data_IF_818882730757
#
_entry.id   IF_818882730757
#
_cell.length_a   1.000
_cell.length_b   1.000
_cell.length_c   1.000
_cell.angle_alpha   90.00
_cell.angle_beta   90.00
_cell.angle_gamma   90.00
#
_symmetry.space_group_name_H-M   'P 1'
#
loop_
_entity.id
_entity.type
_entity.pdbx_description
1 polymer ?
#
# COMPACT_ATOMS: atom_id res chain seq x y z
N UNK A 1 50.01 -46.03 22.84
CA UNK A 1 49.21 -44.53 22.08
C UNK A 1 47.83 -44.95 21.59
N UNK A 2 47.18 -44.92 22.72
CA UNK A 2 46.05 -43.41 21.86
C UNK A 2 45.80 -44.13 20.56
N UNK A 3 44.64 -44.15 20.28
CA UNK A 3 43.52 -42.96 19.74
C UNK A 3 42.31 -43.07 19.71
N UNK A 4 41.34 -42.33 20.72
CA UNK A 4 39.83 -42.10 20.25
C UNK A 4 39.77 -41.58 19.23
N UNK A 5 38.48 -42.13 18.63
CA UNK A 5 37.39 -41.00 17.61
C UNK A 5 36.48 -40.94 18.01
N UNK A 6 36.45 -39.49 18.73
CA UNK A 6 35.19 -39.15 18.95
C UNK A 6 34.41 -38.88 17.73
N UNK A 7 33.45 -38.96 17.23
CA UNK A 7 32.46 -38.62 16.40
C UNK A 7 31.46 -37.33 17.01
N UNK A 8 32.15 -36.19 16.47
CA UNK A 8 30.97 -34.76 16.69
C UNK A 8 30.52 -34.73 15.92
N UNK A 9 28.45 -34.93 16.26
CA UNK A 9 27.57 -34.89 15.75
C UNK A 9 27.22 -33.30 15.89
N UNK A 10 27.14 -33.15 14.63
CA UNK A 10 27.26 -31.59 14.00
C UNK A 10 25.15 -31.68 14.10
N UNK A 11 24.76 -30.73 15.31
CA UNK A 11 23.48 -30.60 15.36
C UNK A 11 22.84 -29.41 14.55
N UNK A 12 22.37 -29.67 13.18
CA UNK A 12 21.54 -28.72 12.66
C UNK A 12 20.68 -27.74 12.93
N UNK A 13 20.90 -26.97 14.07
CA UNK A 13 19.81 -26.24 14.14
C UNK A 13 18.91 -25.68 13.18
N UNK A 14 17.44 -25.94 13.21
CA UNK A 14 16.88 -25.51 11.91
C UNK A 14 16.60 -24.29 12.32
N UNK A 15 17.04 -22.99 11.55
CA UNK A 15 16.41 -22.37 12.17
C UNK A 15 15.27 -21.62 10.96
N UNK A 16 14.08 -21.80 11.88
CA UNK A 16 12.76 -21.50 11.74
C UNK A 16 12.65 -19.65 11.02
N UNK A 17 13.25 -20.02 9.95
CA UNK A 17 12.59 -18.42 8.78
C UNK A 17 11.45 -18.03 9.66
N UNK A 18 11.09 -16.83 10.17
CA UNK A 18 9.74 -15.92 10.44
C UNK A 18 9.71 -15.59 8.91
N UNK A 19 8.83 -16.19 8.36
CA UNK A 19 8.10 -15.25 6.86
C UNK A 19 7.93 -14.34 8.16
N UNK A 20 8.01 -13.16 6.68
CA UNK A 20 7.75 -11.76 6.56
C UNK A 20 6.29 -11.93 6.95
N UNK A 21 5.69 -11.53 7.74
CA UNK A 21 3.89 -11.86 8.05
C UNK A 21 3.38 -11.38 7.06
N UNK A 22 2.46 -12.37 6.57
CA UNK A 22 1.38 -11.88 5.42
C UNK A 22 0.54 -10.56 5.84
N UNK A 23 0.86 -9.61 5.60
CA UNK A 23 0.15 -8.36 6.01
C UNK A 23 -1.27 -8.68 5.76
N UNK A 24 -2.20 -8.68 6.94
CA UNK A 24 -3.43 -9.06 7.25
C UNK A 24 -4.61 -7.38 6.70
N UNK A 25 -4.73 -7.78 5.65
CA UNK A 25 -6.11 -6.79 5.48
C UNK A 25 -7.38 -6.70 5.30
N UNK A 26 -7.90 -6.36 5.94
CA UNK A 26 -9.43 -6.45 5.76
C UNK A 26 -10.54 -5.20 5.62
N UNK A 27 -11.59 -5.27 5.66
CA UNK A 27 -12.51 -3.92 5.96
C UNK A 27 -12.36 -3.23 7.15
N UNK A 28 -11.49 -3.21 8.20
CA UNK A 28 -11.43 -2.60 9.29
C UNK A 28 -10.36 -1.85 8.71
N UNK A 29 -9.06 -2.13 7.89
CA UNK A 29 -7.69 -1.76 7.70
C UNK A 29 -8.21 0.14 7.31
N UNK A 30 -9.68 -0.39 6.43
CA UNK A 30 -10.00 1.29 5.61
C UNK A 30 -11.19 1.70 6.51
N UNK A 31 -10.36 2.62 7.70
CA UNK A 31 -11.62 3.81 8.38
C UNK A 31 -11.58 4.67 7.35
N UNK A 32 -11.97 5.53 8.86
CA UNK A 32 -11.78 7.28 8.01
C UNK A 32 -10.63 8.07 7.52
N UNK A 33 -10.65 8.12 6.19
CA UNK A 33 -9.33 8.36 5.52
C UNK A 33 -8.77 10.08 6.17
N UNK A 34 -9.77 10.62 7.13
CA UNK A 34 -8.79 12.13 7.29
C UNK A 34 -8.28 11.71 8.40
N UNK A 35 -8.37 10.72 8.92
CA UNK A 35 -7.72 10.16 10.38
C UNK A 35 -6.07 9.80 10.35
N UNK A 36 -5.68 10.10 8.78
CA UNK A 36 -4.15 9.61 8.18
C UNK A 36 -3.53 10.92 8.32
N UNK A 37 -2.12 10.81 8.19
CA UNK A 37 -1.44 12.26 7.55
C UNK A 37 -1.65 12.38 6.13
N UNK A 38 -1.20 13.60 5.40
CA UNK A 38 -1.55 13.89 4.35
C UNK A 38 -0.03 14.57 3.58
N UNK A 39 -0.06 14.04 2.70
CA UNK A 39 1.15 14.67 1.97
C UNK A 39 0.06 15.36 0.41
N UNK A 40 0.50 15.96 -0.13
CA UNK A 40 -0.31 16.81 -1.37
C UNK A 40 -1.42 16.52 -1.02
N UNK A 41 -2.01 15.51 -1.84
CA UNK A 41 -3.53 15.17 -1.57
C UNK A 41 -3.74 13.66 -1.09
N UNK A 42 -2.28 13.01 -1.05
CA UNK A 42 -2.39 11.59 -0.90
C UNK A 42 -2.47 11.42 0.72
N UNK A 43 -3.25 10.63 1.65
CA UNK A 43 -3.50 10.03 2.57
C UNK A 43 -2.75 8.72 2.97
N UNK A 44 -1.85 8.79 3.97
CA UNK A 44 -0.74 7.43 3.88
C UNK A 44 -0.86 7.11 5.40
N UNK A 45 -0.89 5.88 5.44
CA UNK A 45 -0.81 4.86 6.89
C UNK A 45 -0.18 4.01 6.56
N UNK A 46 0.68 3.68 8.10
CA UNK A 46 1.65 2.55 8.69
C UNK A 46 0.98 2.64 9.69
N UNK A 47 1.35 1.34 10.51
CA UNK A 47 1.34 1.03 12.24
C UNK A 47 2.81 1.56 12.81
N UNK A 48 3.73 1.16 12.00
CA UNK A 48 5.02 1.79 12.78
C UNK A 48 5.31 2.82 12.41
N UNK A 49 5.28 4.00 13.00
CA UNK A 49 5.42 5.46 12.94
C UNK A 49 6.82 5.39 12.54
N UNK A 50 7.96 4.94 12.62
CA UNK A 50 9.38 5.39 11.56
C UNK A 50 8.80 4.68 10.06
N UNK A 51 8.27 4.07 9.91
CA UNK A 51 7.58 3.51 8.45
C UNK A 51 6.84 4.68 7.98
N UNK A 52 6.05 4.80 8.88
CA UNK A 52 5.25 6.02 8.32
C UNK A 52 5.85 7.64 7.77
N UNK A 53 6.85 7.76 8.75
CA UNK A 53 8.13 9.05 8.59
C UNK A 53 8.59 8.40 6.62
N UNK A 54 9.34 7.02 6.73
CA UNK A 54 10.01 7.05 5.34
C UNK A 54 8.76 7.08 4.35
N UNK A 55 7.96 6.75 4.28
CA UNK A 55 6.85 6.63 3.33
C UNK A 55 6.38 8.15 2.86
N UNK A 56 6.34 8.69 3.90
CA UNK A 56 5.81 9.39 3.51
C UNK A 56 6.90 10.40 2.92
N UNK A 57 8.35 10.38 3.39
CA UNK A 57 9.74 11.14 3.02
C UNK A 57 9.69 10.79 1.43
N UNK A 58 9.55 9.99 1.01
CA UNK A 58 9.57 8.85 -0.15
C UNK A 58 8.32 9.41 -1.17
N UNK A 59 7.34 9.47 -0.43
CA UNK A 59 6.03 10.41 -1.53
C UNK A 59 6.10 11.56 -1.64
N UNK A 60 6.83 12.53 -0.53
CA UNK A 60 6.92 13.91 -0.41
C UNK A 60 7.97 14.38 -1.73
N UNK A 61 9.30 13.97 -1.49
CA UNK A 61 10.17 14.32 -2.17
C UNK A 61 10.54 13.23 -3.58
N UNK A 62 9.50 12.74 -3.88
CA UNK A 62 9.22 11.53 -5.52
C UNK A 62 10.50 11.76 -5.37
N UNK A 63 10.86 10.09 -4.65
CA UNK A 63 12.44 9.45 -4.68
C UNK A 63 12.38 8.49 -5.58
N UNK A 64 12.90 9.11 -7.08
CA UNK A 64 13.17 7.45 -7.48
C UNK A 64 13.58 6.06 -7.03
N UNK A 65 13.13 4.93 -7.93
CA UNK A 65 13.98 3.31 -7.45
C UNK A 65 14.23 3.15 -6.58
N UNK A 66 12.73 3.47 -5.39
CA UNK A 66 13.24 3.19 -3.80
C UNK A 66 11.70 2.74 -3.20
N UNK A 67 11.60 1.84 -3.38
CA UNK A 67 10.46 0.88 -2.55
C UNK A 67 10.04 1.52 -1.44
N UNK A 68 8.76 1.44 -1.22
CA UNK A 68 7.55 2.20 0.06
C UNK A 68 7.58 0.68 1.31
N UNK A 69 7.89 1.46 2.55
CA UNK A 69 7.97 0.36 3.55
C UNK A 69 6.77 -0.84 3.34
N UNK A 70 6.83 -2.05 3.34
CA UNK A 70 5.87 -3.45 3.87
C UNK A 70 4.92 -2.82 4.72
N UNK A 71 3.42 -3.35 4.82
CA UNK A 71 2.58 -2.17 5.52
C UNK A 71 2.01 -0.73 5.13
N UNK A 72 2.89 -0.13 3.92
CA UNK A 72 2.04 1.35 3.58
C UNK A 72 0.75 0.97 2.99
N UNK A 73 -0.26 2.02 3.41
CA UNK A 73 -1.56 2.25 2.81
C UNK A 73 -1.78 3.59 2.49
N UNK A 74 -2.37 3.57 0.70
CA UNK A 74 -2.18 4.59 0.34
C UNK A 74 -3.86 5.19 0.21
N UNK A 75 -4.46 5.69 0.36
CA UNK A 75 -5.34 6.29 -0.19
C UNK A 75 -5.34 8.32 -0.58
N UNK A 76 -5.90 7.93 -2.20
CA UNK A 76 -6.20 9.37 -3.18
C UNK A 76 -7.80 9.73 -2.88
N UNK A 77 -8.69 8.93 -2.66
CA UNK A 77 -10.00 8.89 -2.60
C UNK A 77 -10.66 8.38 -1.30
N UNK A 78 -11.67 8.03 -1.17
CA UNK A 78 -12.47 7.26 -0.16
C UNK A 78 -13.02 5.77 -0.85
N UNK A 79 -13.11 5.47 -1.82
CA UNK A 79 -13.48 4.31 -2.40
C UNK A 79 -12.17 3.40 -3.39
N UNK A 80 -10.78 4.01 -3.35
CA UNK A 80 -9.91 3.33 -3.62
C UNK A 80 -8.86 3.17 -2.35
N UNK A 81 -8.17 2.15 -2.33
CA UNK A 81 -6.38 2.22 -1.64
C UNK A 81 -5.89 1.51 -2.48
N UNK A 82 -4.42 1.58 -1.82
CA UNK A 82 -3.07 0.21 -2.60
C UNK A 82 -2.49 -0.14 -1.25
N UNK A 83 -2.06 -1.37 -1.20
CA UNK A 83 -1.44 -1.72 0.31
C UNK A 83 -0.19 -2.61 -0.34
N UNK A 84 1.05 -2.21 0.61
CA UNK A 84 2.16 -2.30 0.01
C UNK A 84 2.45 -4.15 0.97
N UNK A 85 2.71 -4.95 -0.20
CA UNK A 85 3.22 -6.45 0.63
C UNK A 85 4.24 -6.84 0.68
N UNK A 86 5.18 -7.57 0.69
CA UNK A 86 6.20 -8.29 -0.08
C UNK A 86 6.38 -8.14 -1.27
N UNK A 87 7.14 -8.29 -2.39
CA UNK A 87 7.29 -8.18 -3.45
C UNK A 87 6.73 -9.11 -4.37
N UNK A 88 7.47 -10.29 -3.41
CA UNK A 88 6.68 -11.85 -3.79
C UNK A 88 5.51 -12.09 -4.34
N UNK A 89 4.67 -11.37 -3.39
CA UNK A 89 3.42 -11.99 -3.10
C UNK A 89 2.29 -10.74 -4.29
N UNK A 90 2.92 -10.01 -5.11
CA UNK A 90 2.28 -9.15 -6.18
C UNK A 90 3.46 -8.85 -6.90
N UNK A 91 4.17 -9.60 -7.80
CA UNK A 91 5.45 -9.09 -8.68
C UNK A 91 5.71 -8.64 -9.30
N UNK A 92 3.93 -8.52 -9.88
CA UNK A 92 3.84 -7.41 -11.22
C UNK A 92 3.56 -6.19 -11.17
N UNK A 93 3.81 -5.51 -9.52
CA UNK A 93 3.40 -4.28 -9.26
C UNK A 93 4.43 -4.18 -7.80
N UNK A 94 5.19 -4.75 -7.89
CA UNK A 94 6.81 -4.53 -6.57
C UNK A 94 5.71 -4.77 -5.21
N UNK A 95 4.77 -5.38 -5.02
CA UNK A 95 4.36 -5.76 -3.87
C UNK A 95 2.58 -5.28 -3.51
N UNK A 96 2.21 -4.11 -4.55
CA UNK A 96 1.28 -3.34 -4.39
C UNK A 96 -0.02 -4.22 -4.53
N UNK A 97 -0.85 -3.82 -3.82
CA UNK A 97 -2.12 -4.21 -3.63
C UNK A 97 -3.45 -3.63 -4.36
N UNK A 98 -4.36 -3.44 -4.98
CA UNK A 98 -5.10 -2.41 -5.68
C UNK A 98 -6.36 -2.52 -4.89
N UNK A 99 -6.95 -2.32 -4.49
CA UNK A 99 -8.53 -1.99 -4.17
C UNK A 99 -9.49 -1.07 -4.27
N UNK A 100 -10.70 -2.01 -4.58
CA UNK A 100 -11.84 -1.01 -4.87
C UNK A 100 -12.52 -1.26 -3.99
N UNK A 101 -13.19 0.35 -3.02
CA UNK A 101 -13.91 0.16 -1.81
C UNK A 101 -15.33 0.62 -2.42
N UNK A 102 -16.49 -0.41 -1.27
CA UNK A 102 -17.64 0.05 -1.46
C UNK A 102 -17.82 0.97 0.33
N UNK A 103 -18.13 2.30 0.52
CA UNK A 103 -17.77 3.40 1.47
C UNK A 103 -19.10 3.37 1.66
N UNK A 104 -19.47 3.62 2.76
CA UNK A 104 -21.07 3.69 3.54
C UNK A 104 -20.56 4.50 5.36
N UNK A 105 -21.72 4.98 6.05
CA UNK A 105 -21.46 5.50 7.13
C UNK A 105 -21.27 4.53 7.68
N UNK A 106 -21.41 3.01 7.63
CA UNK A 106 -21.34 1.67 8.57
C UNK A 106 -20.21 1.55 8.36
N UNK A 107 -19.07 1.70 7.71
CA UNK A 107 -17.99 0.96 7.18
C UNK A 107 -17.67 0.61 5.62
N UNK A 108 -16.91 0.32 5.32
CA UNK A 108 -16.20 -0.04 4.27
C UNK A 108 -16.44 -1.88 3.50
N UNK A 109 -16.63 -2.20 2.25
CA UNK A 109 -17.06 -3.18 1.59
C UNK A 109 -15.61 -2.80 0.60
N UNK A 110 -14.89 -4.64 1.15
CA UNK A 110 -13.65 -4.27 -0.19
C UNK A 110 -15.32 -5.31 -1.30
N UNK A 111 -14.81 -4.50 -2.62
CA UNK A 111 -15.86 -4.69 -3.33
C UNK A 111 -14.71 -5.55 -4.90
N UNK A 112 -13.34 -5.55 -4.54
CA UNK A 112 -12.51 -6.11 -5.52
C UNK A 112 -11.23 -5.30 -4.61
N UNK A 113 -9.77 -6.71 -4.81
CA UNK A 113 -8.62 -6.44 -4.39
C UNK A 113 -7.92 -7.48 -5.20
N UNK A 114 -6.83 -7.23 -5.57
CA UNK A 114 -5.41 -7.99 -6.07
C UNK A 114 -4.93 -6.94 -7.06
N UNK A 115 -3.99 -6.98 -8.14
CA UNK A 115 -2.82 -6.73 -8.81
C UNK A 115 -3.87 -6.55 -10.36
N UNK A 116 -5.51 -6.51 -10.67
CA UNK A 116 -5.80 -6.87 -11.79
C UNK A 116 -7.68 -5.98 -11.41
N UNK A 117 -7.70 -5.06 -10.54
CA UNK A 117 -8.86 -4.34 -9.81
C UNK A 117 -8.95 -3.69 -11.12
N UNK A 118 -10.40 -3.16 -11.39
CA UNK A 118 -10.50 -2.46 -12.31
C UNK A 118 -10.94 -0.80 -11.72
N UNK A 119 -10.62 0.26 -12.12
CA UNK A 119 -11.25 1.17 -11.51
C UNK A 119 -12.63 1.81 -12.26
N UNK A 120 -13.56 1.83 -11.03
CA UNK A 120 -14.79 2.36 -11.46
C UNK A 120 -14.85 3.68 -12.99
N UNK A 121 -14.29 4.33 -12.04
CA UNK A 121 -14.41 5.97 -13.15
C UNK A 121 -13.86 5.82 -14.54
N UNK A 122 -12.85 5.17 -14.72
CA UNK A 122 -12.38 5.35 -16.06
C UNK A 122 -12.39 3.31 -16.38
N UNK A 123 -12.58 2.28 -16.47
CA UNK A 123 -12.98 1.17 -17.00
C UNK A 123 -12.00 0.81 -17.09
N UNK A 124 -10.46 1.15 -16.67
CA UNK A 124 -9.78 0.61 -17.10
C UNK A 124 -8.64 -0.67 -15.78
N UNK A 125 -7.53 -1.04 -15.81
CA UNK A 125 -7.04 -1.65 -14.23
C UNK A 125 -6.15 -0.41 -13.76
N UNK A 126 -6.47 -0.78 -12.23
CA UNK A 126 -5.61 0.00 -11.38
C UNK A 126 -4.05 -0.04 -11.79
N UNK A 127 -3.67 -0.81 -11.95
CA UNK A 127 -1.83 -1.11 -12.57
C UNK A 127 -1.93 -0.62 -13.88
N UNK A 128 -2.90 -0.39 -14.85
CA UNK A 128 -2.72 0.64 -16.20
C UNK A 128 -2.27 1.91 -15.79
N UNK A 129 -3.21 2.07 -15.05
CA UNK A 129 -2.69 4.12 -14.32
C UNK A 129 -1.44 3.85 -13.71
N UNK A 130 -0.94 2.85 -12.73
CA UNK A 130 -0.23 3.32 -12.11
C UNK A 130 1.25 3.03 -13.01
N UNK A 131 1.42 2.53 -13.64
CA UNK A 131 2.39 1.14 -14.46
C UNK A 131 3.57 2.42 -14.86
N UNK A 132 3.01 3.98 -15.54
CA UNK A 132 4.08 4.35 -16.45
C UNK A 132 4.79 5.26 -14.78
N UNK A 133 4.63 5.05 -13.93
CA UNK A 133 5.04 5.47 -12.54
C UNK A 133 5.85 4.30 -12.21
N UNK A 134 6.63 3.04 -12.82
CA UNK A 134 7.16 1.72 -12.04
C UNK A 134 8.52 2.43 -11.45
N UNK A 135 8.88 3.72 -12.02
CA UNK A 135 10.29 3.87 -11.15
C UNK A 135 9.73 5.17 -9.60
N UNK A 136 8.68 5.12 -9.59
CA UNK A 136 8.46 5.45 -8.46
C UNK A 136 7.36 4.46 -7.45
N UNK A 137 8.07 2.96 -7.56
CA UNK A 137 7.33 2.09 -6.81
C UNK A 137 5.93 2.15 -7.65
N UNK A 138 5.62 2.56 -8.63
CA UNK A 138 4.10 2.64 -8.71
C UNK A 138 3.17 3.22 -8.19
N UNK A 139 3.90 4.41 -7.92
CA UNK A 139 2.75 4.98 -7.09
C UNK A 139 3.47 6.48 -7.93
N UNK A 140 2.05 6.93 -8.26
CA UNK A 140 1.77 7.92 -9.48
C UNK A 140 1.42 9.29 -8.96
N UNK A 141 1.95 10.37 -9.23
CA UNK A 141 1.83 11.99 -9.02
C UNK A 141 2.28 12.55 -10.08
N UNK A 142 1.64 13.57 -10.46
CA UNK A 142 1.97 14.88 -10.73
C UNK A 142 3.24 15.05 -11.16
N UNK A 143 3.57 14.94 -13.16
CA UNK A 143 4.79 15.08 -13.93
C UNK A 143 5.57 13.83 -13.75
N UNK A 144 4.79 12.56 -12.84
CA UNK A 144 5.59 11.48 -12.68
C UNK A 144 5.11 10.32 -12.97
N UNK A 145 3.89 9.99 -13.61
CA UNK A 145 3.84 8.47 -14.27
C UNK A 145 2.03 8.22 -13.94
N UNK A 146 1.49 9.43 -13.28
CA UNK A 146 -0.14 9.25 -13.41
C UNK A 146 -0.95 9.46 -14.73
N UNK A 147 -1.36 8.50 -15.20
CA UNK A 147 -2.21 8.56 -16.40
C UNK A 147 -3.32 10.02 -15.83
N UNK A 148 -3.94 10.40 -16.41
CA UNK A 148 -4.64 11.69 -15.97
C UNK A 148 -5.88 11.11 -15.38
N UNK A 149 -6.50 11.94 -14.33
CA UNK A 149 -7.88 11.44 -13.51
C UNK A 149 -8.75 12.36 -13.67
N UNK A 150 -10.06 12.00 -13.61
CA UNK A 150 -10.89 12.84 -14.22
C UNK A 150 -11.36 14.17 -13.09
N UNK A 151 -10.75 14.24 -11.73
CA UNK A 151 -11.08 14.75 -10.68
C UNK A 151 -9.47 15.82 -10.65
N UNK A 152 -9.69 16.93 -10.10
CA UNK A 152 -8.68 17.83 -9.69
C UNK A 152 -8.41 17.93 -8.22
N UNK A 153 -7.46 18.49 -7.44
CA UNK A 153 -6.98 18.88 -6.25
C UNK A 153 -8.31 19.10 -5.50
N UNK A 154 -8.90 19.96 -5.78
CA UNK A 154 -9.78 20.57 -5.32
C UNK A 154 -11.74 19.33 -4.64
N UNK A 155 -11.29 18.83 -5.75
CA UNK A 155 -12.47 17.56 -5.91
C UNK A 155 -12.02 16.70 -5.23
N UNK A 156 -10.49 16.01 -5.03
CA UNK A 156 -10.35 15.06 -4.03
C UNK A 156 -10.39 15.58 -3.23
N UNK A 157 -9.98 16.63 -2.85
CA UNK A 157 -10.25 17.07 -1.02
C UNK A 157 -11.42 16.81 -0.80
N UNK A 158 -12.91 17.71 -1.63
CA UNK A 158 -14.14 17.63 -1.51
C UNK A 158 -14.87 16.16 -0.99
N UNK A 159 -13.94 14.93 -1.61
CA UNK A 159 -14.22 12.96 -1.97
C UNK A 159 -13.68 12.83 -0.44
N UNK A 160 -12.70 13.49 0.20
CA UNK A 160 -12.19 12.89 0.97
C UNK A 160 -12.75 13.64 2.29
N UNK A 161 -13.24 15.03 2.30
CA UNK A 161 -14.45 15.24 3.32
C UNK A 161 -15.96 14.64 2.74
N UNK A 162 -15.75 13.84 2.08
CA UNK A 162 -17.22 13.78 2.11
C UNK A 162 -17.07 12.15 2.43
N UNK A 163 -16.10 11.73 2.88
CA UNK A 163 -15.89 10.25 3.20
C UNK A 163 -16.85 10.07 4.47
N UNK A 164 -18.08 8.69 4.10
CA UNK A 164 -19.56 8.36 4.90
C UNK A 164 -18.55 7.50 6.20
N UNK A 165 -17.30 7.93 6.61
CA UNK A 165 -17.16 7.10 7.60
C UNK A 165 -16.39 8.09 8.60
N UNK A 166 -16.01 8.99 8.32
CA UNK A 166 -15.54 10.67 9.00
C UNK A 166 -17.03 10.97 9.76
N UNK A 167 -16.27 11.32 10.89
CA UNK A 167 -17.48 12.08 12.13
C UNK A 167 -17.53 13.78 11.05
N UNK A 168 -19.08 13.49 10.77
CA UNK A 168 -19.63 15.08 10.72
C UNK A 168 -18.95 15.86 11.92
N UNK A 169 -18.44 16.71 10.91
CA UNK A 169 -17.96 18.12 12.08
C UNK A 169 -18.89 18.93 12.21
#
# INVERSE_FOLDING_TARGET
MRHFLLVAGLGFCIVSSASADDIAVSEQTFGCILDWPQVRNTRIKHSDPEQLKEAMRIFRDSIPDTAYPVGTILQLVPFEAMVKHPREKFPKTNGWEFFALDVSGAGTKIRDRGDNVVNLSQGVTCLSCHQPAARFDFVCEKGHGCAPIPFDDQKIGELQRADARCPKK
#
